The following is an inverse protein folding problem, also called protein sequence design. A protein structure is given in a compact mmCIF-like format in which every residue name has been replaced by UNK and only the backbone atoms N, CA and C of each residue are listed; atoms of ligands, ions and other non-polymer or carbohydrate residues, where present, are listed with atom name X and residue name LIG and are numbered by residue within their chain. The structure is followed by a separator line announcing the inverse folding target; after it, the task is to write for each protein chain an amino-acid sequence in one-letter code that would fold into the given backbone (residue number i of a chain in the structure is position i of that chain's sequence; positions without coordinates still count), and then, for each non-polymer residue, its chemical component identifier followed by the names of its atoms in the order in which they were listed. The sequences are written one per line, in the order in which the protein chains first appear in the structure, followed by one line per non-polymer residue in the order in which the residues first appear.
data_IF_896600207069
#
_entry.id   IF_896600207069
#
_cell.length_a   1.000
_cell.length_b   1.000
_cell.length_c   1.000
_cell.angle_alpha   90.00
_cell.angle_beta   90.00
_cell.angle_gamma   90.00
#
_symmetry.space_group_name_H-M   'P 1'
#
loop_
_entity.id
_entity.type
_entity.pdbx_description
1 polymer ?
#
# COMPACT_ATOMS: atom_id res chain seq x y z
N UNK A 1 -44.40 -34.73 35.18
CA UNK A 1 -46.28 -35.35 35.86
C UNK A 1 -46.70 -34.47 34.45
N UNK A 2 -47.10 -36.05 33.41
CA UNK A 2 -47.63 -37.37 33.43
C UNK A 2 -47.76 -37.33 31.80
N UNK A 3 -46.66 -37.99 30.71
CA UNK A 3 -46.46 -39.27 30.39
C UNK A 3 -47.20 -40.29 30.49
N UNK A 4 -47.30 -40.84 29.54
CA UNK A 4 -47.29 -42.14 28.73
C UNK A 4 -48.46 -42.75 27.86
N UNK A 5 -47.21 -43.57 26.73
CA UNK A 5 -48.01 -44.55 26.00
C UNK A 5 -49.21 -44.67 25.00
N UNK A 6 -49.18 -45.25 23.43
CA UNK A 6 -48.51 -46.68 23.38
C UNK A 6 -48.78 -46.53 21.81
N UNK A 7 -48.31 -47.61 20.80
CA UNK A 7 -48.09 -48.59 20.72
C UNK A 7 -49.62 -49.49 20.61
N UNK A 8 -49.44 -50.55 20.07
CA UNK A 8 -48.79 -51.17 18.81
C UNK A 8 -49.60 -50.92 17.56
N UNK A 9 -49.35 -51.36 16.38
CA UNK A 9 -48.07 -52.52 15.65
C UNK A 9 -49.17 -53.72 15.00
N UNK A 10 -48.60 -53.49 13.58
CA UNK A 10 -49.08 -55.62 13.19
C UNK A 10 -48.65 -55.68 12.01
N UNK A 11 -47.88 -56.61 11.54
CA UNK A 11 -47.45 -56.73 9.70
C UNK A 11 -47.85 -58.31 9.40
N UNK A 12 -48.15 -58.34 7.81
CA UNK A 12 -47.82 -59.65 7.13
C UNK A 12 -46.91 -59.47 6.02
N UNK A 13 -46.05 -60.40 5.96
CA UNK A 13 -45.17 -61.09 4.91
C UNK A 13 -46.27 -61.67 3.99
N UNK A 14 -45.35 -60.92 2.48
CA UNK A 14 -45.90 -61.70 1.20
C UNK A 14 -44.13 -61.92 0.49
N UNK A 15 -44.13 -62.41 -0.40
CA UNK A 15 -42.98 -63.06 -0.80
C UNK A 15 -42.60 -63.25 -2.27
N UNK A 16 -41.77 -62.50 -2.18
CA UNK A 16 -40.55 -62.78 -3.80
C UNK A 16 -42.07 -62.66 -5.28
N UNK A 17 -41.56 -61.89 -6.22
CA UNK A 17 -41.09 -61.98 -7.35
C UNK A 17 -40.42 -60.84 -7.99
N UNK A 18 -38.82 -60.63 -8.54
CA UNK A 18 -38.84 -59.70 -9.89
C UNK A 18 -38.62 -58.18 -9.62
N UNK A 19 -37.54 -57.75 -8.93
CA UNK A 19 -37.53 -56.68 -8.78
C UNK A 19 -36.41 -56.08 -10.07
N UNK A 20 -36.61 -55.39 -10.63
CA UNK A 20 -35.41 -54.95 -12.10
C UNK A 20 -34.49 -54.19 -10.94
N UNK A 21 -33.13 -53.97 -11.03
CA UNK A 21 -32.62 -52.83 -10.29
C UNK A 21 -32.49 -51.99 -11.13
N UNK A 22 -32.77 -50.45 -10.32
CA UNK A 22 -32.45 -49.20 -11.17
C UNK A 22 -31.01 -49.32 -11.10
N UNK A 23 -30.65 -48.68 -11.97
CA UNK A 23 -28.97 -48.47 -12.32
C UNK A 23 -28.55 -47.85 -11.13
N UNK A 24 -27.36 -47.89 -10.44
CA UNK A 24 -26.74 -47.36 -9.63
C UNK A 24 -26.10 -46.07 -9.82
N UNK A 25 -26.56 -44.57 -9.41
CA UNK A 25 -26.22 -43.16 -10.19
C UNK A 25 -25.19 -43.16 -10.03
N UNK A 26 -24.14 -43.39 -10.74
CA UNK A 26 -23.21 -43.14 -10.89
C UNK A 26 -22.65 -41.85 -10.91
N UNK A 27 -23.96 -40.89 -11.59
CA UNK A 27 -24.03 -38.79 -11.58
C UNK A 27 -23.20 -38.88 -10.34
N UNK A 28 -24.40 -39.13 -9.15
CA UNK A 28 -23.75 -38.81 -7.86
C UNK A 28 -22.36 -38.90 -7.51
N UNK A 29 -22.26 -40.04 -7.67
CA UNK A 29 -20.68 -40.19 -6.57
C UNK A 29 -19.90 -39.79 -7.99
N UNK A 30 -20.02 -39.17 -8.83
CA UNK A 30 -18.86 -38.03 -9.80
C UNK A 30 -18.89 -36.52 -9.26
N UNK A 31 -20.56 -36.38 -8.89
CA UNK A 31 -20.70 -35.02 -8.13
C UNK A 31 -19.64 -35.01 -6.99
N UNK A 32 -20.10 -36.38 -6.28
CA UNK A 32 -18.91 -35.63 -4.82
C UNK A 32 -18.09 -36.12 -4.66
N UNK A 33 -16.87 -37.25 -5.76
CA UNK A 33 -15.93 -37.42 -6.13
C UNK A 33 -15.19 -36.39 -6.71
N UNK A 34 -15.51 -35.28 -7.29
CA UNK A 34 -15.47 -34.02 -7.81
C UNK A 34 -14.70 -32.81 -6.99
N UNK A 35 -15.06 -33.37 -5.86
CA UNK A 35 -15.12 -32.36 -4.96
C UNK A 35 -13.68 -32.52 -4.38
N UNK A 36 -12.92 -33.33 -4.72
CA UNK A 36 -11.64 -34.45 -4.58
C UNK A 36 -10.36 -33.50 -5.30
N UNK A 37 -10.70 -33.12 -6.22
CA UNK A 37 -9.68 -32.07 -6.80
C UNK A 37 -8.99 -31.31 -5.68
N UNK A 38 -7.43 -31.66 -5.64
CA UNK A 38 -6.79 -30.66 -5.27
C UNK A 38 -6.27 -29.90 -6.27
N UNK A 39 -7.08 -28.93 -6.44
CA UNK A 39 -6.24 -27.65 -7.62
C UNK A 39 -5.07 -27.59 -7.51
N UNK A 40 -4.31 -28.13 -7.58
CA UNK A 40 -2.81 -27.82 -8.06
C UNK A 40 -2.09 -26.11 -8.05
N UNK A 41 -2.54 -25.38 -7.76
CA UNK A 41 -2.22 -24.41 -7.94
C UNK A 41 -0.78 -24.21 -8.01
N UNK A 42 -0.17 -23.22 -8.76
CA UNK A 42 1.58 -22.78 -8.75
C UNK A 42 2.20 -22.55 -7.87
N UNK A 43 2.91 -23.17 -7.35
CA UNK A 43 3.89 -22.87 -5.97
C UNK A 43 4.22 -21.75 -5.18
N UNK A 44 3.66 -20.81 -6.19
CA UNK A 44 3.49 -18.85 -5.64
C UNK A 44 2.56 -18.87 -4.92
N UNK A 45 1.35 -19.73 -4.66
CA UNK A 45 0.47 -19.53 -3.93
C UNK A 45 0.43 -20.32 -2.87
N UNK A 46 1.21 -21.41 -2.57
CA UNK A 46 0.93 -22.93 -1.72
C UNK A 46 0.87 -21.91 -0.69
N UNK A 47 1.63 -20.54 0.05
CA UNK A 47 1.39 -20.09 1.52
C UNK A 47 0.42 -19.36 1.76
N UNK A 48 -0.42 -18.97 0.35
CA UNK A 48 -1.21 -18.51 0.66
C UNK A 48 -3.06 -19.26 0.61
N UNK A 49 -2.42 -20.46 0.09
CA UNK A 49 -3.53 -21.95 -0.03
C UNK A 49 -3.45 -22.29 1.36
N UNK A 50 -2.62 -22.66 2.47
CA UNK A 50 -2.81 -22.92 3.65
C UNK A 50 -3.08 -22.20 4.76
N UNK A 51 -3.23 -20.53 4.76
CA UNK A 51 -3.56 -19.61 5.10
C UNK A 51 -5.22 -19.56 4.86
N UNK A 52 -5.63 -19.98 3.32
CA UNK A 52 -7.20 -19.76 3.08
C UNK A 52 -7.66 -20.77 4.43
N UNK A 53 -6.68 -22.12 3.79
CA UNK A 53 -7.33 -23.33 4.49
C UNK A 53 -7.33 -23.17 5.94
N UNK A 54 -6.47 -22.61 6.67
CA UNK A 54 -7.23 -22.43 8.14
C UNK A 54 -7.98 -20.81 8.44
N UNK A 55 -8.09 -20.63 7.64
CA UNK A 55 -9.37 -19.23 7.89
C UNK A 55 -10.49 -19.78 7.21
N UNK A 56 -10.86 -21.15 7.46
CA UNK A 56 -12.47 -21.40 7.45
C UNK A 56 -13.42 -20.76 8.07
N UNK A 57 -14.26 -20.29 7.40
CA UNK A 57 -15.29 -19.14 7.69
C UNK A 57 -14.76 -17.47 7.99
N UNK A 58 -13.50 -17.11 6.77
CA UNK A 58 -13.57 -15.72 7.21
C UNK A 58 -15.41 -15.09 7.00
N UNK A 59 -15.38 -14.01 7.67
CA UNK A 59 -15.88 -13.70 8.50
C UNK A 59 -17.31 -12.53 7.72
N UNK A 60 -16.96 -11.91 6.34
CA UNK A 60 -17.76 -11.31 5.49
C UNK A 60 -17.18 -11.63 3.78
N UNK A 61 -18.37 -11.08 2.80
CA UNK A 61 -18.15 -11.25 1.88
C UNK A 61 -17.04 -10.07 1.15
N UNK A 62 -17.26 -9.22 2.21
CA UNK A 62 -16.38 -8.04 2.13
C UNK A 62 -14.28 -8.53 2.22
N UNK A 63 -14.34 -9.26 2.67
CA UNK A 63 -12.68 -9.92 3.67
C UNK A 63 -12.84 -11.12 2.36
N UNK A 64 -13.86 -12.08 2.60
CA UNK A 64 -13.72 -12.44 1.49
C UNK A 64 -12.72 -11.72 -0.34
N UNK A 65 -13.29 -10.97 -0.70
CA UNK A 65 -13.10 -10.24 -2.12
C UNK A 65 -11.42 -10.04 -1.75
N UNK A 66 -11.15 -8.93 -0.72
CA UNK A 66 -10.19 -8.34 -0.36
C UNK A 66 -8.92 -9.38 -0.44
N UNK A 67 -9.04 -10.90 0.72
CA UNK A 67 -8.28 -11.65 0.70
C UNK A 67 -7.75 -12.57 -0.81
N UNK A 68 -9.47 -13.03 -1.35
CA UNK A 68 -8.97 -14.44 -2.26
C UNK A 68 -9.68 -13.92 -3.55
N UNK A 69 -9.90 -12.53 -3.64
CA UNK A 69 -10.54 -12.51 -5.25
C UNK A 69 -9.85 -11.00 -5.61
N UNK A 70 -9.27 -10.10 -4.89
CA UNK A 70 -7.96 -9.44 -4.95
C UNK A 70 -6.87 -9.75 -4.49
N UNK A 71 -6.45 -8.97 -3.00
CA UNK A 71 -5.25 -8.75 -2.69
C UNK A 71 -4.05 -9.43 -1.97
N UNK A 72 -5.32 -10.62 -1.63
CA UNK A 72 -4.08 -12.02 -0.79
C UNK A 72 -3.42 -12.25 -1.95
N UNK A 73 -4.19 -13.24 -3.04
CA UNK A 73 -3.49 -13.73 -4.20
C UNK A 73 -1.98 -12.87 -4.68
N UNK A 74 -2.57 -11.69 -4.77
CA UNK A 74 -1.39 -10.45 -5.34
C UNK A 74 -0.32 -10.51 -4.34
N UNK A 75 -0.30 -10.50 -2.75
CA UNK A 75 0.68 -10.51 -2.12
C UNK A 75 1.66 -11.68 -1.92
N UNK A 76 0.90 -12.72 -2.24
CA UNK A 76 1.63 -13.95 -2.44
C UNK A 76 2.50 -14.24 -3.28
N UNK A 77 2.16 -13.49 -4.74
CA UNK A 77 3.25 -13.68 -5.96
C UNK A 77 4.38 -12.86 -5.66
N UNK A 78 3.71 -11.60 -5.23
CA UNK A 78 5.05 -10.80 -4.68
C UNK A 78 5.84 -11.79 -3.75
N UNK A 79 5.53 -12.15 -2.78
CA UNK A 79 6.73 -12.47 -1.51
C UNK A 79 6.99 -13.84 -2.16
N UNK A 80 6.55 -14.46 -3.19
CA UNK A 80 7.31 -16.03 -3.28
C UNK A 80 8.23 -15.36 -4.43
N UNK A 81 8.09 -14.59 -5.30
CA UNK A 81 8.77 -13.80 -6.39
C UNK A 81 10.05 -13.35 -5.92
N UNK A 82 10.07 -12.58 -5.05
CA UNK A 82 11.05 -11.91 -3.90
C UNK A 82 11.56 -12.97 -2.86
N UNK A 83 11.59 -14.26 -3.12
CA UNK A 83 12.25 -15.46 -2.74
C UNK A 83 12.05 -15.14 -1.11
N UNK A 84 11.14 -15.10 -0.36
CA UNK A 84 11.11 -15.11 0.56
C UNK A 84 10.35 -17.01 1.54
N UNK A 85 11.26 -17.32 2.49
CA UNK A 85 11.46 -18.24 3.28
C UNK A 85 9.84 -18.67 3.43
N UNK A 86 8.90 -20.27 3.28
CA UNK A 86 7.67 -20.55 3.19
C UNK A 86 7.31 -19.89 4.13
N UNK A 87 7.73 -20.07 5.37
CA UNK A 87 7.26 -20.00 7.06
C UNK A 87 6.90 -18.21 6.55
N UNK A 88 8.02 -17.37 6.17
CA UNK A 88 7.68 -15.94 6.26
C UNK A 88 6.67 -15.65 5.33
N UNK A 89 6.13 -16.37 4.34
CA UNK A 89 5.47 -16.09 3.78
C UNK A 89 4.31 -15.92 4.00
N UNK A 90 3.77 -17.60 5.12
CA UNK A 90 2.96 -17.70 5.99
C UNK A 90 2.78 -16.88 6.58
N UNK A 91 3.72 -16.20 7.51
CA UNK A 91 3.55 -15.12 8.73
C UNK A 91 2.90 -13.85 8.20
N UNK A 92 3.87 -13.63 6.41
CA UNK A 92 2.91 -12.23 6.40
C UNK A 92 1.34 -12.48 6.11
N UNK A 93 1.02 -13.19 4.90
CA UNK A 93 0.04 -13.60 4.02
C UNK A 93 -1.34 -13.78 5.42
N UNK A 94 -0.89 -14.53 6.77
CA UNK A 94 -1.55 -14.41 7.68
C UNK A 94 -1.71 -13.12 8.45
N UNK A 95 -1.02 -12.44 8.65
CA UNK A 95 -0.93 -11.20 9.09
C UNK A 95 -1.96 -10.01 8.49
N UNK A 96 -1.80 -10.03 6.83
CA UNK A 96 -2.83 -9.43 5.81
C UNK A 96 -3.74 -10.14 6.32
N UNK A 97 -4.45 -11.63 5.98
CA UNK A 97 -5.51 -11.81 5.74
C UNK A 97 -5.92 -11.64 6.97
N UNK A 98 -5.64 -11.46 8.56
CA UNK A 98 -6.49 -11.58 9.67
C UNK A 98 -6.35 -9.94 10.31
N UNK A 99 -5.82 -9.28 10.27
CA UNK A 99 -5.95 -7.77 10.23
C UNK A 99 -6.56 -7.18 9.58
N UNK A 100 -5.11 -6.93 8.23
CA UNK A 100 -5.52 -5.80 7.69
C UNK A 100 -6.83 -6.29 6.43
N UNK A 101 -6.91 -7.22 5.79
CA UNK A 101 -7.95 -7.36 4.96
C UNK A 101 -9.52 -7.53 5.17
N UNK A 102 -9.79 -7.65 6.20
CA UNK A 102 -11.21 -7.06 7.01
C UNK A 102 -11.40 -5.77 7.06
N UNK A 103 -10.49 -5.09 7.23
CA UNK A 103 -10.42 -3.51 7.12
C UNK A 103 -9.95 -2.59 5.87
N UNK A 104 -10.39 -3.48 4.72
CA UNK A 104 -10.51 -2.82 3.16
C UNK A 104 -11.51 -2.24 2.64
N UNK A 105 -12.66 -2.27 4.17
CA UNK A 105 -13.81 -1.54 3.55
C UNK A 105 -14.90 -2.58 2.55
N UNK A 106 -15.82 -1.49 1.95
CA UNK A 106 -16.95 -2.73 1.42
C UNK A 106 -15.85 -3.70 -0.37
N UNK A 107 -16.33 -4.48 -0.39
CA UNK A 107 -16.45 -5.31 -2.15
C UNK A 107 -16.88 -4.38 -3.09
N UNK A 108 -15.75 -4.32 -4.36
CA UNK A 108 -16.52 -3.80 -5.69
C UNK A 108 -17.69 -4.41 -6.05
N UNK A 109 -17.90 -5.89 -5.97
CA UNK A 109 -18.67 -6.84 -6.56
C UNK A 109 -19.87 -6.63 -5.85
N UNK A 110 -20.04 -6.43 -4.56
CA UNK A 110 -21.38 -5.92 -3.74
C UNK A 110 -21.96 -4.32 -4.10
N UNK A 111 -21.71 -3.70 -4.31
CA UNK A 111 -22.34 -2.04 -4.72
C UNK A 111 -22.62 -1.20 -6.03
N UNK A 112 -22.81 -0.40 -6.04
CA UNK A 112 -22.67 0.49 -7.25
C UNK A 112 -21.53 1.74 -6.34
N UNK A 113 -20.36 2.10 -7.73
CA UNK A 113 -19.40 2.96 -7.38
C UNK A 113 -19.63 3.82 -6.86
N UNK A 114 -21.11 4.73 -6.61
CA UNK A 114 -21.24 5.66 -5.90
C UNK A 114 -20.83 5.81 -4.30
N UNK A 115 -21.37 4.29 -3.86
CA UNK A 115 -21.02 4.01 -2.37
C UNK A 115 -19.52 3.90 -1.29
N UNK A 116 -18.01 3.69 -2.51
CA UNK A 116 -17.32 3.46 -2.44
C UNK A 116 -16.66 4.82 -1.59
N UNK A 117 -15.92 4.20 -0.14
CA UNK A 117 -14.94 5.79 0.33
C UNK A 117 -13.64 5.53 -1.09
N UNK A 118 -13.65 6.89 -1.39
CA UNK A 118 -12.62 7.18 -2.54
C UNK A 118 -11.01 7.78 -1.65
N UNK A 119 -10.83 6.28 -1.42
CA UNK A 119 -9.01 6.18 -0.49
C UNK A 119 -8.32 7.38 -1.67
N UNK A 120 -7.91 7.95 -0.51
CA UNK A 120 -6.01 8.42 -1.69
C UNK A 120 -5.00 7.78 -1.96
N UNK A 121 -4.85 6.83 -0.98
CA UNK A 121 -4.18 5.83 -1.20
C UNK A 121 -3.69 5.82 -2.59
N UNK A 122 -4.60 5.56 -3.94
CA UNK A 122 -4.37 5.32 -5.46
C UNK A 122 -5.63 6.27 -6.06
N UNK A 123 -5.24 6.68 -7.08
CA UNK A 123 -5.68 7.37 -8.22
C UNK A 123 -7.22 6.80 -8.48
N UNK A 124 -7.26 5.66 -8.06
CA UNK A 124 -8.94 5.15 -8.34
C UNK A 124 -9.68 4.69 -7.27
N UNK A 125 -9.23 4.94 -6.22
CA UNK A 125 -9.88 4.61 -4.84
C UNK A 125 -9.53 3.18 -4.42
N UNK A 126 -8.61 2.75 -5.00
CA UNK A 126 -8.37 1.38 -4.01
C UNK A 126 -7.49 1.96 -3.05
N UNK A 127 -8.14 1.03 -1.64
CA UNK A 127 -7.24 1.51 -0.21
C UNK A 127 -6.22 0.81 -0.20
N UNK A 128 -5.39 0.38 -1.08
CA UNK A 128 -4.31 -0.41 -0.99
C UNK A 128 -2.93 -0.07 -2.21
N UNK A 129 -1.49 -0.13 -1.90
CA UNK A 129 -0.95 0.23 -2.49
C UNK A 129 0.42 -0.43 -1.82
N UNK A 130 1.12 -1.47 -2.54
CA UNK A 130 2.18 -2.50 -2.83
C UNK A 130 3.64 -1.91 -3.20
N UNK A 131 4.43 -2.40 -2.69
CA UNK A 131 5.91 -2.17 -3.73
C UNK A 131 7.20 -3.69 -3.10
N UNK A 132 7.35 -3.20 -4.27
CA UNK A 132 9.03 -3.98 -3.99
C UNK A 132 10.19 -3.14 -3.93
N UNK A 133 10.80 -2.97 -3.00
CA UNK A 133 12.01 -2.24 -2.30
C UNK A 133 13.40 -3.40 -2.97
N UNK A 134 13.64 -2.64 -3.57
CA UNK A 134 14.97 -3.20 -4.54
C UNK A 134 16.22 -3.67 -3.43
N UNK A 135 16.32 -2.76 -2.56
CA UNK A 135 17.36 -2.98 -1.95
C UNK A 135 18.63 -2.13 -2.52
N UNK A 136 19.96 -3.04 -2.08
CA UNK A 136 20.97 -1.85 -2.30
C UNK A 136 22.16 -2.86 -2.39
N UNK A 137 22.63 -3.14 -3.31
CA UNK A 137 23.81 -4.09 -3.73
C UNK A 137 23.49 -4.94 -3.67
N UNK A 138 22.53 -5.51 -4.31
CA UNK A 138 21.61 -7.11 -5.19
C UNK A 138 21.51 -7.85 -3.84
N UNK A 139 21.12 -7.11 -2.53
CA UNK A 139 20.68 -7.38 -1.44
C UNK A 139 18.67 -7.82 -1.71
N UNK A 140 18.60 -9.35 -0.95
CA UNK A 140 17.66 -9.63 -1.92
C UNK A 140 15.90 -8.26 -1.29
N UNK A 141 15.08 -8.21 -2.44
CA UNK A 141 14.16 -6.80 -2.27
C UNK A 141 13.52 -7.44 -0.99
N UNK A 142 12.70 -6.35 -0.40
CA UNK A 142 11.60 -6.29 0.57
C UNK A 142 10.29 -5.76 0.01
N UNK A 143 9.52 -6.90 0.01
CA UNK A 143 7.86 -6.29 0.17
C UNK A 143 7.37 -5.75 1.06
N UNK A 144 6.33 -4.50 1.17
CA UNK A 144 5.32 -3.87 1.34
C UNK A 144 4.30 -3.82 1.07
N UNK A 145 3.65 -2.71 1.99
CA UNK A 145 2.04 -2.26 1.30
C UNK A 145 2.08 -1.33 2.57
N UNK A 146 1.04 -0.16 1.57
CA UNK A 146 0.56 0.81 2.69
C UNK A 146 -1.08 0.47 2.24
N UNK A 147 -2.22 0.97 3.52
CA UNK A 147 -3.32 0.79 3.53
C UNK A 147 -4.26 2.02 3.89
N UNK A 148 -4.90 2.38 3.66
CA UNK A 148 -6.14 2.90 4.38
C UNK A 148 -7.44 2.17 4.71
N UNK A 149 -7.14 1.96 6.28
CA UNK A 149 -8.34 1.25 6.61
C UNK A 149 -9.82 1.96 6.75
N UNK A 150 -10.82 1.11 6.20
CA UNK A 150 -12.03 1.78 5.51
C UNK A 150 -13.01 0.60 6.14
N UNK A 151 -14.37 1.94 7.41
CA UNK A 151 -15.31 0.96 8.21
C UNK A 151 -16.27 0.50 6.77
N UNK A 152 -16.98 -0.16 7.51
CA UNK A 152 -18.17 -0.94 6.39
C UNK A 152 -19.35 0.31 6.21
N UNK A 153 -18.92 1.38 6.48
CA UNK A 153 -19.84 2.75 6.89
C UNK A 153 -19.21 4.07 6.27
N UNK A 154 -17.79 3.67 5.82
CA UNK A 154 -17.22 5.29 5.70
C UNK A 154 -17.98 5.93 4.73
N UNK A 155 -17.99 7.18 4.73
CA UNK A 155 -18.66 8.17 3.73
C UNK A 155 -20.06 7.98 3.57
N UNK A 156 -20.68 7.34 4.74
CA UNK A 156 -22.28 7.32 5.15
C UNK A 156 -22.84 8.17 5.88
N UNK A 157 -24.13 8.84 6.60
CA UNK A 157 -23.86 9.47 7.50
C UNK A 157 -23.93 8.67 9.05
N UNK A 158 -23.52 7.71 9.02
CA UNK A 158 -23.33 7.26 10.34
C UNK A 158 -21.41 6.91 10.30
N UNK A 159 -20.39 7.31 9.47
CA UNK A 159 -19.61 7.36 9.41
C UNK A 159 -18.84 8.47 7.95
N UNK A 160 -19.40 9.48 7.92
CA UNK A 160 -18.77 10.43 6.66
C UNK A 160 -17.33 10.82 6.87
N UNK A 161 -16.54 10.67 7.74
CA UNK A 161 -14.95 10.70 7.67
C UNK A 161 -14.06 9.62 7.71
N UNK A 162 -14.85 8.03 7.76
CA UNK A 162 -14.07 6.76 8.12
C UNK A 162 -13.06 6.94 9.24
N UNK A 163 -13.84 7.22 10.24
CA UNK A 163 -12.85 7.17 11.60
C UNK A 163 -13.34 5.95 12.48
N UNK A 164 -14.54 5.88 12.24
CA UNK A 164 -14.94 4.62 13.38
C UNK A 164 -13.91 3.04 13.20
N UNK A 165 -13.15 2.96 12.10
CA UNK A 165 -12.64 1.98 12.03
C UNK A 165 -11.28 2.02 12.57
N UNK A 166 -10.72 2.86 12.89
CA UNK A 166 -9.33 2.91 13.71
C UNK A 166 -9.12 2.24 15.26
N UNK A 167 -10.46 2.11 15.96
CA UNK A 167 -9.90 1.66 17.23
C UNK A 167 -9.72 0.25 17.04
N UNK A 168 -10.35 -0.33 16.61
CA UNK A 168 -10.99 -2.03 16.62
C UNK A 168 -9.64 -2.72 15.58
N UNK A 169 -8.90 -1.48 14.56
CA UNK A 169 -8.04 -1.66 13.61
C UNK A 169 -6.59 -1.24 14.92
N UNK A 170 -6.82 -0.61 15.67
CA UNK A 170 -5.38 -0.50 16.33
C UNK A 170 -5.25 -1.80 17.15
N UNK A 171 -6.34 -2.03 17.75
CA UNK A 171 -6.44 -3.46 18.84
C UNK A 171 -5.79 -4.88 18.48
N UNK A 172 -6.56 -4.69 17.09
CA UNK A 172 -5.73 -6.03 16.11
C UNK A 172 -4.14 -5.62 15.85
N UNK A 173 -3.73 -4.30 15.80
CA UNK A 173 -2.24 -4.43 15.47
C UNK A 173 -1.91 -4.59 16.87
N UNK A 174 -2.64 -4.42 17.83
CA UNK A 174 -1.36 -4.72 19.30
C UNK A 174 -1.44 -6.17 19.71
N UNK A 175 -2.52 -6.41 19.25
CA UNK A 175 -2.78 -8.37 19.24
C UNK A 175 -1.38 -8.97 18.84
N UNK A 176 -1.28 -8.51 17.44
CA UNK A 176 -1.07 -9.24 16.30
C UNK A 176 0.38 -8.72 16.07
N UNK A 177 1.42 -7.53 16.34
CA UNK A 177 2.64 -7.24 16.63
C UNK A 177 3.00 -6.66 17.71
N UNK A 178 3.37 -7.75 18.64
CA UNK A 178 4.38 -7.32 20.05
C UNK A 178 4.91 -6.58 20.18
N UNK A 179 5.69 -5.95 19.00
CA UNK A 179 6.77 -4.84 19.05
C UNK A 179 6.46 -3.56 18.78
N UNK A 180 5.09 -3.04 18.16
CA UNK A 180 4.51 -2.34 17.99
C UNK A 180 4.26 -1.34 19.37
N UNK A 181 4.45 0.14 19.05
CA UNK A 181 3.92 1.40 20.28
C UNK A 181 3.55 2.35 19.05
N UNK A 182 2.58 2.53 20.00
CA UNK A 182 1.21 3.26 19.60
C UNK A 182 1.52 4.90 20.20
N UNK A 183 2.71 5.04 20.95
CA UNK A 183 2.65 6.64 22.05
C UNK A 183 2.61 7.74 20.65
N UNK A 184 2.96 7.59 19.56
CA UNK A 184 3.40 8.91 18.75
C UNK A 184 1.70 8.67 17.89
N UNK A 185 1.22 7.97 18.04
CA UNK A 185 0.24 7.06 16.93
C UNK A 185 -0.97 7.57 17.63
N UNK A 186 -1.35 7.61 18.92
CA UNK A 186 -2.49 8.44 19.55
C UNK A 186 -2.33 10.12 19.67
N UNK A 187 -1.20 10.51 19.86
CA UNK A 187 -0.70 11.82 19.98
C UNK A 187 -0.78 12.66 18.29
N UNK A 188 -0.43 12.20 17.41
CA UNK A 188 -0.73 12.64 16.28
C UNK A 188 -2.27 12.54 15.71
N UNK A 189 -2.72 11.05 15.88
CA UNK A 189 -4.13 10.87 15.41
C UNK A 189 -5.44 12.07 16.16
N UNK A 190 -4.97 12.03 17.49
CA UNK A 190 -5.89 13.38 18.12
C UNK A 190 -5.72 14.61 17.99
N UNK A 191 -4.62 14.95 17.54
CA UNK A 191 -3.93 16.14 17.24
C UNK A 191 -4.74 16.91 15.98
N UNK A 192 -4.57 15.62 15.14
CA UNK A 192 -4.98 15.80 13.63
C UNK A 192 -7.02 16.04 13.73
N UNK A 193 -7.33 14.74 14.33
CA UNK A 193 -8.73 15.01 14.61
C UNK A 193 -9.59 15.73 15.96
N UNK A 194 -8.95 16.90 16.51
CA UNK A 194 -9.00 17.72 17.63
C UNK A 194 -10.37 18.62 17.19
N UNK A 195 -11.29 18.62 16.88
CA UNK A 195 -12.02 19.73 16.68
C UNK A 195 -13.39 19.10 16.47
N UNK A 196 -14.79 19.76 16.78
CA UNK A 196 -15.74 19.76 16.08
C UNK A 196 -16.12 20.33 14.85
N UNK A 197 -15.21 20.08 13.77
CA UNK A 197 -15.66 20.82 12.77
C UNK A 197 -16.88 19.80 11.82
N UNK A 198 -17.63 20.81 11.19
CA UNK A 198 -18.79 20.03 10.89
C UNK A 198 -18.23 19.33 9.15
N UNK A 199 -19.21 18.04 8.84
CA UNK A 199 -19.07 17.53 8.14
C UNK A 199 -19.62 18.41 6.99
N UNK A 200 -20.21 18.92 6.79
CA UNK A 200 -21.13 20.16 5.70
C UNK A 200 -20.18 20.96 5.33
N UNK A 201 -18.69 21.67 6.12
CA UNK A 201 -17.51 21.83 5.45
C UNK A 201 -16.09 21.46 4.48
N UNK A 202 -16.44 19.98 5.10
CA UNK A 202 -15.52 18.97 4.56
C UNK A 202 -15.96 18.90 2.43
N UNK A 203 -17.01 19.15 2.10
CA UNK A 203 -17.31 19.34 0.74
C UNK A 203 -16.19 20.26 -0.29
N UNK A 204 -15.24 20.11 -0.37
CA UNK A 204 -14.10 20.86 -1.29
C UNK A 204 -15.12 20.52 -2.59
N UNK A 205 -14.70 21.13 -4.11
CA UNK A 205 -15.04 21.37 -4.98
C UNK A 205 -14.55 20.30 -6.15
N UNK A 206 -14.94 18.79 -5.85
CA UNK A 206 -14.89 18.01 -6.30
C UNK A 206 -13.18 17.32 -6.58
N UNK A 207 -12.25 18.03 -6.63
CA UNK A 207 -10.87 17.97 -6.73
C UNK A 207 -9.39 17.51 -5.82
N UNK A 208 -10.34 17.05 -4.19
CA UNK A 208 -9.53 17.10 -3.26
C UNK A 208 -9.92 16.05 -2.19
N UNK A 209 -9.36 15.10 -1.46
CA UNK A 209 -9.30 13.97 -0.68
C UNK A 209 -9.90 13.79 0.66
N UNK A 210 -10.64 12.96 1.33
CA UNK A 210 -11.01 12.79 2.48
C UNK A 210 -10.29 11.88 3.63
N UNK A 211 -9.60 11.18 3.10
CA UNK A 211 -8.65 10.48 3.89
C UNK A 211 -7.80 10.86 5.02
N UNK A 212 -8.36 10.73 6.30
CA UNK A 212 -6.96 11.64 7.32
C UNK A 212 -5.92 10.25 7.80
N UNK A 213 -6.27 8.69 7.75
CA UNK A 213 -4.96 8.17 8.07
C UNK A 213 -4.34 7.20 7.40
N UNK A 214 -3.56 6.82 7.20
CA UNK A 214 -3.01 5.47 6.61
C UNK A 214 -1.65 4.64 7.27
N UNK A 215 -1.84 3.07 6.97
CA UNK A 215 -0.85 2.79 7.57
C UNK A 215 0.08 2.14 6.56
N UNK A 216 1.47 1.57 6.88
CA UNK A 216 1.98 0.51 6.10
C UNK A 216 3.28 -0.55 6.68
N UNK A 217 3.29 -1.61 6.10
CA UNK A 217 3.87 -2.48 6.86
C UNK A 217 5.03 -2.94 6.22
N UNK A 218 6.20 -2.61 6.66
CA UNK A 218 7.24 -3.58 6.11
C UNK A 218 7.67 -4.93 6.44
N UNK A 219 7.77 -5.84 5.17
CA UNK A 219 7.66 -6.81 5.53
C UNK A 219 8.93 -7.66 5.91
N UNK A 220 10.27 -7.53 6.45
CA UNK A 220 11.31 -7.92 6.47
C UNK A 220 11.17 -9.59 6.50
N UNK A 221 12.20 -10.32 6.38
CA UNK A 221 12.50 -11.72 6.58
C UNK A 221 12.45 -11.88 8.17
N UNK A 222 12.78 -11.39 9.20
CA UNK A 222 12.60 -11.60 10.71
C UNK A 222 11.29 -10.74 11.39
N UNK A 223 10.73 -9.70 10.94
CA UNK A 223 9.61 -9.09 11.79
C UNK A 223 8.63 -8.08 10.26
N UNK A 224 7.18 -7.62 11.21
CA UNK A 224 6.56 -7.10 10.17
C UNK A 224 6.61 -5.14 11.12
N UNK A 225 7.16 -4.32 10.31
CA UNK A 225 7.63 -3.11 11.07
C UNK A 225 6.08 -2.24 10.18
N UNK A 226 5.78 -1.60 11.79
CA UNK A 226 4.08 -0.68 10.90
C UNK A 226 4.75 0.90 11.41
N UNK A 227 4.05 1.02 10.01
CA UNK A 227 3.85 3.08 10.28
C UNK A 227 2.61 3.42 10.33
N UNK A 228 2.89 4.81 10.38
CA UNK A 228 0.93 5.27 10.38
C UNK A 228 1.62 6.72 9.86
N UNK A 229 0.46 7.07 8.70
CA UNK A 229 0.83 8.34 7.78
C UNK A 229 -0.61 9.60 8.14
N UNK A 230 -0.68 10.69 8.43
CA UNK A 230 -1.70 11.68 9.24
C UNK A 230 -1.76 13.02 7.74
N UNK A 231 -3.12 12.99 7.36
CA UNK A 231 -3.21 14.28 6.68
C UNK A 231 -3.63 15.28 7.46
N UNK A 232 -3.29 16.24 7.56
CA UNK A 232 -3.36 17.98 8.65
C UNK A 232 -4.28 18.35 7.94
N UNK A 233 -5.14 18.49 6.33
CA UNK A 233 -5.88 19.15 5.69
C UNK A 233 -6.80 19.60 6.59
N UNK A 234 -7.74 18.80 7.33
CA UNK A 234 -8.99 18.72 7.80
C UNK A 234 -8.78 19.73 9.35
N UNK A 235 -7.46 19.33 10.10
CA UNK A 235 -6.60 20.58 10.97
C UNK A 235 -6.75 21.44 10.50
N UNK A 236 -6.05 21.89 9.27
CA UNK A 236 -5.59 23.08 8.74
C UNK A 236 -6.65 24.05 7.96
N UNK A 237 -7.72 23.64 7.66
CA UNK A 237 -8.52 24.08 7.04
C UNK A 237 -9.58 24.95 7.93
N UNK A 238 -9.46 24.11 9.13
CA UNK A 238 -10.66 24.63 10.06
C UNK A 238 -10.01 25.42 11.43
N UNK A 239 -8.16 25.41 11.34
CA UNK A 239 -7.61 26.44 12.02
C UNK A 239 -7.36 27.59 11.12
N UNK A 240 -7.38 27.23 10.11
CA UNK A 240 -6.98 28.57 9.04
C UNK A 240 -5.42 28.71 9.12
N UNK A 241 -4.18 27.98 9.11
CA UNK A 241 -3.04 27.81 8.68
C UNK A 241 -3.14 26.96 7.64
N UNK A 242 -1.23 27.04 7.49
CA UNK A 242 -0.51 25.97 6.39
C UNK A 242 -0.89 24.12 6.60
N UNK A 243 -1.01 23.69 5.90
CA UNK A 243 -0.97 22.11 6.25
C UNK A 243 0.88 22.20 7.11
N UNK A 244 1.78 23.01 6.77
CA UNK A 244 3.17 22.99 7.40
C UNK A 244 3.36 23.68 8.24
N UNK A 245 2.21 24.71 9.06
CA UNK A 245 2.67 25.30 10.10
C UNK A 245 1.65 24.30 10.44
N UNK A 246 0.27 23.17 10.74
CA UNK A 246 0.00 22.44 11.50
C UNK A 246 0.61 21.17 11.74
N UNK A 247 1.34 20.45 11.04
CA UNK A 247 1.86 19.80 10.97
C UNK A 247 3.20 20.00 11.57
N UNK A 248 3.80 21.34 11.70
CA UNK A 248 5.17 21.55 12.75
C UNK A 248 4.30 21.44 14.17
N UNK A 249 3.20 22.25 14.17
CA UNK A 249 2.44 22.72 15.72
C UNK A 249 2.19 21.20 16.44
N UNK A 250 1.66 19.88 15.19
CA UNK A 250 1.24 18.82 16.05
C UNK A 250 3.07 17.90 16.46
N UNK A 251 4.20 18.35 15.45
CA UNK A 251 5.76 17.80 16.16
C UNK A 251 6.02 18.81 17.55
N UNK A 252 6.24 19.72 17.43
CA UNK A 252 6.31 20.38 18.60
C UNK A 252 5.87 20.11 19.76
N UNK A 253 4.72 19.87 19.90
CA UNK A 253 3.57 18.93 20.89
C UNK A 253 3.98 17.31 21.07
N UNK A 254 4.29 16.70 20.74
CA UNK A 254 4.82 15.74 20.75
C UNK A 254 5.35 15.03 21.73
N UNK A 255 5.80 13.88 22.35
CA UNK A 255 6.14 13.42 23.58
C UNK A 255 7.71 13.12 22.96
N UNK A 256 8.39 13.30 23.69
CA UNK A 256 10.36 13.66 23.65
C UNK A 256 10.12 14.78 22.61
N UNK A 257 9.67 15.54 21.94
CA UNK A 257 9.95 16.36 21.35
C UNK A 257 10.29 17.93 22.35
N UNK A 258 11.62 18.39 21.91
CA UNK A 258 12.37 19.67 22.29
C UNK A 258 12.24 20.84 21.21
N UNK A 259 12.70 22.09 22.14
CA UNK A 259 13.04 22.89 20.59
C UNK A 259 14.26 22.66 20.47
N UNK A 260 15.28 21.99 21.30
CA UNK A 260 16.63 21.66 20.71
C UNK A 260 16.69 20.60 19.83
N UNK A 261 15.90 19.38 19.81
CA UNK A 261 16.18 18.04 19.25
C UNK A 261 15.61 17.83 17.74
N UNK A 262 15.26 18.87 17.32
CA UNK A 262 14.58 19.27 15.63
C UNK A 262 15.24 19.72 14.62
N UNK A 263 16.50 19.64 14.91
CA UNK A 263 17.45 20.11 14.09
C UNK A 263 17.58 19.95 13.07
N UNK A 264 17.21 18.67 12.45
CA UNK A 264 17.08 18.39 11.00
C UNK A 264 15.39 19.05 10.48
N UNK A 265 14.54 19.10 11.17
CA UNK A 265 13.16 19.80 10.58
C UNK A 265 13.62 21.31 11.05
N UNK A 266 14.34 22.14 11.59
CA UNK A 266 14.59 23.67 11.09
C UNK A 266 15.09 23.84 9.97
N UNK A 267 15.84 22.76 9.34
CA UNK A 267 16.41 22.66 8.05
C UNK A 267 15.28 22.75 7.07
N UNK A 268 14.38 22.18 7.25
CA UNK A 268 13.38 21.84 6.39
C UNK A 268 12.39 22.83 6.41
N UNK A 269 12.13 23.87 7.39
CA UNK A 269 11.39 24.73 7.69
C UNK A 269 12.21 25.74 6.81
N UNK A 270 12.76 25.90 7.12
CA UNK A 270 14.35 27.38 6.61
C UNK A 270 14.39 26.80 4.65
N UNK A 271 14.31 25.68 4.25
CA UNK A 271 13.81 25.56 2.71
C UNK A 271 12.48 25.46 2.80
N UNK A 272 11.24 25.79 3.44
CA UNK A 272 10.07 25.74 2.71
C UNK A 272 9.73 27.82 2.94
N UNK A 273 10.65 28.13 3.51
CA UNK A 273 10.65 29.77 3.91
C UNK A 273 11.55 30.26 2.31
N UNK A 274 11.62 29.43 1.45
CA UNK A 274 12.33 30.27 0.38
C UNK A 274 11.42 30.26 -0.57
N UNK A 275 11.95 30.67 -1.95
CA UNK A 275 11.11 31.08 -3.24
C UNK A 275 10.78 29.86 -3.66
N UNK A 276 11.34 28.77 -4.00
CA UNK A 276 11.76 27.20 -4.23
C UNK A 276 10.19 26.38 -3.16
N UNK A 277 10.56 26.60 -1.81
CA UNK A 277 9.58 25.93 -0.86
C UNK A 277 8.27 26.56 -0.83
N UNK A 278 7.77 27.84 -1.13
CA UNK A 278 6.69 28.47 -1.25
C UNK A 278 6.02 28.07 -2.31
N UNK A 279 6.59 27.41 -3.04
CA UNK A 279 5.32 26.86 -4.13
C UNK A 279 4.97 25.52 -4.22
N UNK A 280 5.47 24.48 -2.28
CA UNK A 280 4.88 23.01 -2.06
C UNK A 280 3.71 23.15 -1.30
N UNK A 281 3.43 21.55 -2.32
CA UNK A 281 1.90 21.23 -1.59
C UNK A 281 2.52 19.98 -0.71
N UNK A 282 2.04 20.63 0.56
CA UNK A 282 2.60 19.64 1.72
C UNK A 282 1.01 18.54 1.59
N UNK A 283 1.27 17.64 1.80
CA UNK A 283 0.38 16.35 1.62
C UNK A 283 0.25 15.71 2.84
N UNK A 284 0.61 14.93 3.41
CA UNK A 284 0.78 14.29 4.58
C UNK A 284 2.28 14.16 5.78
N UNK A 285 2.06 13.47 6.91
CA UNK A 285 3.36 13.26 7.99
C UNK A 285 3.32 12.00 7.81
N UNK A 286 4.39 11.03 8.18
CA UNK A 286 4.29 9.67 8.77
C UNK A 286 5.40 9.26 9.07
N UNK A 287 4.85 8.47 10.68
CA UNK A 287 6.02 7.97 11.27
C UNK A 287 6.14 6.11 11.44
N UNK A 288 7.08 5.98 12.13
CA UNK A 288 7.33 4.67 12.78
C UNK A 288 6.82 4.43 13.48
N UNK A 289 5.82 3.15 13.84
CA UNK A 289 5.51 2.69 14.71
C UNK A 289 6.35 1.91 16.33
N UNK A 290 7.10 2.69 16.10
CA UNK A 290 7.84 1.85 17.36
C UNK A 290 8.61 2.85 18.29
N UNK A 291 9.43 2.78 19.35
CA UNK A 291 9.99 3.82 20.05
C UNK A 291 9.85 5.35 19.69
N UNK A 292 9.20 6.33 20.30
CA UNK A 292 9.08 7.37 19.76
C UNK A 292 10.91 8.07 20.02
N UNK A 293 11.59 7.54 20.55
CA UNK A 293 13.29 7.97 19.89
C UNK A 293 13.64 7.30 18.95
N UNK A 294 13.58 6.44 19.05
CA UNK A 294 13.77 5.66 17.44
C UNK A 294 13.16 5.91 16.21
N UNK A 295 11.78 6.51 16.22
CA UNK A 295 10.92 6.77 15.34
C UNK A 295 11.46 7.76 14.66
N UNK A 296 11.04 7.85 12.98
CA UNK A 296 11.65 9.09 12.20
C UNK A 296 10.37 9.64 11.47
N UNK A 297 10.33 10.95 12.35
CA UNK A 297 9.28 12.02 11.31
C UNK A 297 9.68 11.97 9.90
N UNK A 298 8.43 12.22 8.69
CA UNK A 298 8.54 11.73 7.32
C UNK A 298 7.68 12.98 6.74
N UNK A 299 7.87 13.66 6.33
CA UNK A 299 6.97 15.07 5.74
C UNK A 299 7.28 14.81 4.25
N UNK A 300 6.24 14.49 4.07
CA UNK A 300 5.36 13.93 2.02
C UNK A 300 5.03 15.99 1.75
N UNK A 301 5.73 16.02 0.76
CA UNK A 301 5.15 16.84 -0.40
C UNK A 301 5.55 16.95 -1.55
N UNK A 302 4.90 17.81 -2.33
CA UNK A 302 4.84 17.77 -3.83
C UNK A 302 4.94 18.88 -4.61
N UNK A 303 5.39 18.64 -5.56
CA UNK A 303 6.02 19.92 -6.54
C UNK A 303 5.60 19.66 -7.90
N UNK A 304 5.00 20.79 -8.37
CA UNK A 304 4.32 21.05 -9.60
C UNK A 304 5.36 20.87 -10.61
N UNK A 305 6.46 21.63 -10.71
CA UNK A 305 7.53 21.97 -11.18
C UNK A 305 8.29 20.17 -11.64
N UNK A 306 8.50 20.00 -12.93
CA UNK A 306 8.79 18.75 -13.48
C UNK A 306 10.67 18.92 -14.15
N UNK A 307 10.89 20.04 -13.81
CA UNK A 307 12.32 20.35 -14.56
C UNK A 307 13.07 19.24 -13.54
N UNK A 308 14.50 18.78 -13.93
CA UNK A 308 15.30 17.91 -13.36
C UNK A 308 16.14 18.94 -12.35
N UNK A 309 16.41 20.24 -12.85
CA UNK A 309 16.88 21.20 -12.01
C UNK A 309 15.93 21.29 -10.65
N UNK A 310 14.70 21.24 -10.69
CA UNK A 310 13.92 21.24 -9.39
C UNK A 310 14.01 20.02 -8.53
N UNK A 311 14.52 19.02 -8.91
CA UNK A 311 14.48 17.57 -8.33
C UNK A 311 16.14 17.77 -7.93
N UNK A 312 17.23 18.26 -8.57
CA UNK A 312 18.00 18.83 -7.50
C UNK A 312 18.15 19.86 -6.46
N UNK A 313 17.54 20.94 -6.53
CA UNK A 313 17.02 21.82 -5.72
C UNK A 313 16.16 21.04 -4.18
N UNK A 314 15.31 20.28 -4.57
CA UNK A 314 14.28 19.54 -3.58
C UNK A 314 15.13 18.59 -2.97
N UNK A 315 15.80 17.40 -4.12
CA UNK A 315 16.78 16.75 -3.07
C UNK A 315 17.99 17.14 -2.64
N UNK A 316 18.25 18.18 -2.39
CA UNK A 316 19.56 19.12 -1.83
C UNK A 316 18.93 20.06 -0.81
N UNK A 317 17.26 20.36 -0.78
CA UNK A 317 17.24 21.57 0.29
C UNK A 317 17.85 22.64 -0.47
N UNK A 318 18.30 23.10 -1.81
CA UNK A 318 18.94 24.31 -1.98
C UNK A 318 19.92 24.13 -1.68
N UNK A 319 20.67 23.46 -2.11
CA UNK A 319 22.13 23.03 -1.01
C UNK A 319 22.43 22.83 0.36
N UNK A 320 21.51 22.86 0.80
CA UNK A 320 21.60 23.03 2.39
C UNK A 320 21.72 21.76 3.02
N UNK A 321 21.40 20.08 2.29
CA UNK A 321 22.31 18.43 2.49
C UNK A 321 23.36 19.07 1.77
N UNK A 322 24.90 18.87 2.69
CA UNK A 322 25.87 18.57 1.38
C UNK A 322 26.33 17.58 2.09
N UNK A 323 26.53 16.39 1.08
CA UNK A 323 27.27 15.19 1.15
C UNK A 323 28.29 14.49 0.06
N UNK A 324 29.61 14.62 0.05
CA UNK A 324 30.41 14.20 -0.94
C UNK A 324 30.06 13.24 -2.06
N UNK A 325 28.75 12.33 -1.34
CA UNK A 325 28.87 11.60 -2.75
C UNK A 325 27.52 11.87 -3.44
N UNK A 326 26.91 13.13 -2.89
CA UNK A 326 25.33 13.44 -3.35
C UNK A 326 25.77 13.52 -5.09
N UNK A 327 26.51 14.02 -6.07
CA UNK A 327 27.21 14.30 -6.98
C UNK A 327 26.66 13.11 -8.10
N UNK A 328 27.11 11.66 -7.48
CA UNK A 328 27.03 10.41 -8.16
C UNK A 328 25.52 10.23 -8.10
N UNK A 329 24.69 10.20 -7.03
CA UNK A 329 23.63 9.71 -6.80
C UNK A 329 22.51 10.48 -7.51
N UNK A 330 23.27 11.92 -7.72
CA UNK A 330 22.21 12.73 -8.54
C UNK A 330 22.27 12.81 -9.95
N UNK A 331 22.90 12.13 -10.72
CA UNK A 331 23.76 11.77 -11.63
C UNK A 331 22.79 10.33 -12.04
N UNK A 332 23.23 9.41 -11.47
CA UNK A 332 22.48 8.15 -11.14
C UNK A 332 20.54 8.37 -11.33
N UNK A 333 20.09 8.92 -10.14
CA UNK A 333 18.80 9.68 -10.38
C UNK A 333 18.47 10.62 -11.94
N UNK A 334 19.61 11.08 -12.45
CA UNK A 334 19.01 11.59 -13.28
C UNK A 334 19.53 10.60 -15.21
N UNK A 335 19.44 9.00 -14.50
CA UNK A 335 19.69 8.34 -15.53
C UNK A 335 18.70 7.37 -15.56
N UNK A 336 18.18 7.80 -14.74
CA UNK A 336 16.77 6.95 -13.96
C UNK A 336 15.50 7.32 -14.66
N UNK A 337 15.60 8.64 -14.11
CA UNK A 337 14.69 9.61 -14.76
C UNK A 337 14.23 9.95 -15.75
N UNK A 338 15.55 9.67 -16.93
CA UNK A 338 15.66 9.86 -18.24
C UNK A 338 15.06 8.51 -18.97
N UNK A 339 15.51 7.79 -17.96
CA UNK A 339 14.81 5.72 -18.55
C UNK A 339 13.37 6.08 -18.42
N UNK A 340 13.06 6.43 -17.10
CA UNK A 340 11.32 5.93 -17.28
C UNK A 340 10.72 7.39 -17.60
N UNK A 341 11.19 8.21 -18.08
CA UNK A 341 10.22 9.37 -18.69
C UNK A 341 10.49 9.52 -20.40
N UNK A 342 11.39 9.09 -20.49
CA UNK A 342 11.94 9.19 -22.19
C UNK A 342 12.25 10.70 -22.22
N UNK A 343 12.68 11.32 -21.13
CA UNK A 343 13.32 12.80 -20.90
C UNK A 343 14.10 13.16 -22.06
N UNK A 344 14.38 14.52 -21.98
CA UNK A 344 15.28 15.52 -22.47
C UNK A 344 16.73 15.01 -21.74
N UNK A 345 17.92 15.45 -21.90
CA UNK A 345 19.34 15.51 -21.49
C UNK A 345 19.18 16.83 -21.21
N UNK A 346 18.94 17.53 -21.13
CA UNK A 346 18.69 19.26 -20.78
C UNK A 346 18.04 19.33 -19.53
N UNK A 347 18.45 19.58 -18.33
CA UNK A 347 17.71 19.34 -16.54
C UNK A 347 16.83 20.51 -16.11
N UNK A 348 16.45 21.47 -17.06
CA UNK A 348 15.73 22.90 -17.74
C UNK A 348 14.36 22.36 -18.21
N UNK A 349 14.23 21.35 -18.87
CA UNK A 349 13.57 20.92 -19.67
C UNK A 349 12.18 20.11 -18.69
N UNK A 350 10.78 21.04 -18.50
CA UNK A 350 9.77 19.79 -17.75
C UNK A 350 9.03 18.92 -19.04
N UNK A 351 8.98 17.91 -18.05
CA UNK A 351 7.88 16.82 -18.53
C UNK A 351 6.75 17.82 -18.81
N UNK A 352 6.34 16.64 -19.60
CA UNK A 352 4.77 16.50 -20.32
C UNK A 352 3.74 17.18 -19.54
N UNK A 353 2.89 18.64 -19.33
CA UNK A 353 1.25 18.28 -18.56
C UNK A 353 1.03 17.69 -17.95
N UNK A 354 0.85 17.80 -16.91
CA UNK A 354 -1.05 16.37 -16.63
C UNK A 354 -1.70 17.55 -16.42
N UNK A 355 -2.90 17.16 -16.06
CA UNK A 355 -4.17 18.01 -15.24
C UNK A 355 -4.47 16.57 -14.06
N UNK A 356 -4.11 16.89 -13.50
CA UNK A 356 -4.70 15.66 -11.98
C UNK A 356 -4.21 15.93 -11.06
N UNK A 357 -5.04 15.61 -9.85
CA UNK A 357 -4.69 16.07 -8.06
C UNK A 357 -3.29 15.56 -7.94
N UNK A 358 -2.91 14.10 -8.34
CA UNK A 358 -1.61 13.76 -7.98
C UNK A 358 -0.34 13.72 -9.05
N UNK A 359 -0.27 14.76 -9.97
CA UNK A 359 0.48 15.11 -10.97
C UNK A 359 1.45 15.82 -10.52
N UNK A 360 2.84 16.21 -10.64
CA UNK A 360 3.97 16.82 -10.30
C UNK A 360 4.61 15.57 -9.39
N UNK A 361 5.99 16.16 -9.23
CA UNK A 361 6.68 14.89 -8.03
C UNK A 361 6.27 15.21 -6.88
N UNK A 362 6.08 13.88 -6.32
CA UNK A 362 5.77 13.33 -4.72
C UNK A 362 7.69 13.49 -4.06
N UNK A 363 7.78 13.99 -3.37
CA UNK A 363 9.12 13.78 -2.24
C UNK A 363 8.19 13.51 -1.00
N UNK A 364 9.56 13.14 -0.03
CA UNK A 364 9.38 13.58 1.25
C UNK A 364 11.09 13.74 1.95
N UNK A 365 10.81 14.38 2.83
CA UNK A 365 12.13 14.30 3.93
C UNK A 365 12.06 13.47 5.15
N UNK A 366 12.81 12.75 5.71
CA UNK A 366 12.58 12.10 6.97
C UNK A 366 13.80 11.94 7.49
N UNK A 367 13.35 12.55 9.38
CA UNK A 367 14.54 12.19 10.25
C UNK A 367 14.28 11.61 11.70
N UNK A 368 15.00 11.23 12.65
CA UNK A 368 14.82 11.24 13.73
C UNK A 368 14.95 12.56 14.54
N UNK A 369 14.51 12.50 16.14
CA UNK A 369 15.00 13.42 16.59
C UNK A 369 16.46 13.02 17.31
N UNK A 370 17.33 14.90 17.51
CA UNK A 370 18.59 14.47 17.23
C UNK A 370 19.29 14.45 16.01
N UNK A 371 18.51 13.93 14.81
CA UNK A 371 18.83 14.33 13.58
C UNK A 371 19.70 15.59 13.20
N UNK A 372 21.21 15.31 13.05
CA UNK A 372 21.83 17.18 12.56
C UNK A 372 21.36 17.43 11.28
N UNK A 373 20.59 16.77 9.77
CA UNK A 373 20.20 16.98 8.54
C UNK A 373 19.31 16.16 8.32
N UNK A 374 18.24 16.15 7.61
CA UNK A 374 17.16 15.48 7.23
C UNK A 374 17.63 14.75 5.86
N UNK A 375 17.32 13.39 5.64
CA UNK A 375 16.97 12.60 4.39
C UNK A 375 16.14 13.26 3.63
N UNK A 376 16.32 13.82 1.75
CA UNK A 376 15.42 13.53 1.15
C UNK A 376 14.83 12.29 0.40
N UNK A 377 13.71 12.19 -0.32
CA UNK A 377 13.45 10.80 -0.93
C UNK A 377 12.56 11.61 -1.85
N UNK A 378 12.36 11.30 -3.09
CA UNK A 378 11.68 11.76 -4.72
C UNK A 378 10.93 9.86 -4.74
N UNK A 379 9.83 10.52 -4.96
CA UNK A 379 8.38 9.57 -5.28
C UNK A 379 8.17 9.99 -7.05
N UNK A 380 8.54 9.28 -8.16
CA UNK A 380 8.01 10.04 -9.24
C UNK A 380 7.50 8.99 -9.84
N UNK A 381 5.98 9.77 -10.59
CA UNK A 381 4.63 9.15 -10.64
C UNK A 381 4.73 8.59 -11.81
N UNK A 382 5.27 7.39 -12.17
CA UNK A 382 5.07 6.36 -13.43
C UNK A 382 4.10 6.62 -14.26
N UNK A 383 2.98 6.73 -13.32
CA UNK A 383 1.61 6.55 -13.87
C UNK A 383 1.19 8.01 -14.89
N UNK A 384 1.65 8.63 -14.38
CA UNK A 384 1.37 10.02 -15.18
C UNK A 384 2.05 10.51 -16.05
N UNK A 385 3.44 9.87 -15.96
CA UNK A 385 4.50 10.24 -16.73
C UNK A 385 5.55 9.64 -17.98
N UNK A 386 4.98 8.15 -17.36
CA UNK A 386 5.58 6.72 -18.64
C UNK A 386 4.80 6.85 -19.69
N UNK A 387 5.13 6.15 -20.37
CA UNK A 387 4.57 5.81 -21.38
C UNK A 387 3.51 4.72 -21.63
N UNK A 388 3.80 3.34 -20.54
CA UNK A 388 3.01 3.02 -20.37
C UNK A 388 3.84 1.60 -19.12
N UNK A 389 3.13 0.88 -18.54
CA UNK A 389 3.56 0.24 -17.47
C UNK A 389 4.59 -0.77 -18.00
N UNK A 390 4.87 -1.60 -19.46
CA UNK A 390 5.56 -2.37 -20.11
C UNK A 390 6.71 -0.99 -19.74
N UNK A 391 7.04 -0.28 -20.69
CA UNK A 391 8.03 0.71 -21.05
C UNK A 391 8.79 1.34 -19.24
N UNK A 392 8.27 0.65 -18.15
CA UNK A 392 8.51 1.07 -16.99
C UNK A 392 9.89 -0.51 -16.59
N UNK A 393 8.99 -1.31 -16.60
CA UNK A 393 9.51 -2.76 -16.51
C UNK A 393 11.10 -2.39 -17.27
N UNK A 394 10.94 -2.15 -18.64
CA UNK A 394 11.83 -1.84 -19.48
C UNK A 394 13.00 -1.09 -18.95
N UNK A 395 12.41 0.59 -18.58
CA UNK A 395 13.31 1.40 -18.13
C UNK A 395 14.00 0.57 -16.78
N UNK A 396 13.18 0.39 -15.89
CA UNK A 396 14.04 -0.13 -14.46
C UNK A 396 15.01 -1.53 -15.54
N UNK A 397 14.41 -2.57 -16.05
CA UNK A 397 15.32 -3.45 -16.57
C UNK A 397 16.98 -3.02 -17.06
N UNK A 398 16.67 -2.10 -17.77
CA UNK A 398 18.40 -1.49 -18.75
C UNK A 398 18.69 -0.48 -17.67
N UNK A 399 18.17 0.48 -16.39
CA UNK A 399 18.51 1.32 -15.64
C UNK A 399 19.55 0.04 -14.70
N UNK A 400 19.28 -0.92 -14.04
CA UNK A 400 19.75 -1.79 -13.29
C UNK A 400 20.93 -2.52 -14.45
N UNK A 401 20.73 -2.82 -14.86
CA UNK A 401 21.93 -3.68 -16.24
C UNK A 401 22.65 -2.66 -16.39
N UNK A 402 22.69 -1.40 -16.36
CA UNK A 402 23.51 -0.48 -16.62
C UNK A 402 24.46 -0.19 -15.61
N UNK A 403 23.65 -0.73 -14.43
CA UNK A 403 24.98 -0.39 -13.18
C UNK A 403 26.01 -1.83 -12.31
N UNK A 404 25.43 -2.54 -13.63
CA UNK A 404 25.65 -4.47 -12.97
C UNK A 404 25.39 -4.87 -12.24
N UNK A 405 23.93 -4.50 -11.55
CA UNK A 405 23.13 -4.69 -10.82
C UNK A 405 21.89 -5.04 -11.37
N UNK A 406 20.99 -5.62 -10.36
CA UNK A 406 19.35 -6.17 -10.88
C UNK A 406 19.35 -8.12 -10.59
N UNK A 407 20.08 -8.19 -10.03
CA UNK A 407 19.71 -9.74 -9.25
C UNK A 407 18.67 -10.57 -9.57
N UNK A 408 17.53 -9.46 -9.02
CA UNK A 408 15.58 -10.24 -8.33
C UNK A 408 15.56 -9.20 -9.64
N UNK A 409 15.47 -9.14 -11.31
CA UNK A 409 14.92 -8.06 -12.00
C UNK A 409 14.23 -9.19 -12.99
N UNK A 410 14.57 -10.43 -13.66
CA UNK A 410 13.84 -11.57 -13.46
C UNK A 410 12.92 -12.06 -13.04
N UNK A 411 12.99 -12.31 -11.62
CA UNK A 411 11.39 -12.18 -10.57
C UNK A 411 11.25 -11.47 -10.75
N UNK A 412 11.25 -10.13 -10.77
CA UNK A 412 10.57 -9.00 -10.72
C UNK A 412 9.40 -9.28 -12.10
N UNK A 413 9.99 -9.40 -12.97
CA UNK A 413 9.70 -9.38 -14.34
C UNK A 413 8.66 -10.45 -14.50
N UNK A 414 8.96 -11.62 -13.70
CA UNK A 414 7.81 -12.75 -13.29
C UNK A 414 6.60 -12.30 -12.58
N UNK A 415 6.61 -11.99 -11.67
CA UNK A 415 5.98 -11.46 -10.74
C UNK A 415 4.93 -10.30 -11.43
N UNK A 416 5.49 -9.32 -12.52
CA UNK A 416 4.32 -8.50 -13.07
C UNK A 416 3.66 -9.11 -13.97
N UNK A 417 4.36 -10.18 -14.83
CA UNK A 417 3.50 -10.65 -15.78
C UNK A 417 2.52 -11.93 -15.34
N UNK A 418 2.67 -11.97 -14.09
CA UNK A 418 1.56 -13.20 -13.51
C UNK A 418 0.62 -11.86 -13.07
N UNK A 419 0.91 -11.16 -12.54
CA UNK A 419 -0.43 -10.08 -11.69
C UNK A 419 -0.98 -8.96 -12.67
N UNK A 420 -0.08 -8.99 -14.01
CA UNK A 420 -0.75 -7.86 -14.66
C UNK A 420 -1.03 -8.33 -16.58
N UNK A 421 -2.10 -7.72 -16.43
CA UNK A 421 -2.70 -8.43 -18.03
C UNK A 421 -1.74 -7.90 -19.21
N UNK A 422 -1.35 -8.82 -20.33
CA UNK A 422 -0.07 -8.11 -21.24
C UNK A 422 -0.89 -6.78 -22.30
N UNK A 423 -2.43 -6.84 -22.14
CA UNK A 423 -2.98 -5.49 -22.79
C UNK A 423 -3.10 -4.61 -21.55
N UNK A 424 -3.35 -4.30 -20.39
CA UNK A 424 -3.22 -2.95 -18.99
C UNK A 424 -1.47 -3.17 -19.36
N UNK A 425 -0.37 -3.66 -19.25
CA UNK A 425 1.13 -3.11 -19.15
C UNK A 425 1.06 -2.39 -20.61
N UNK A 426 0.64 -2.56 -21.84
CA UNK A 426 0.94 -1.47 -22.98
C UNK A 426 -0.12 -0.77 -23.13
N UNK A 427 -1.15 -0.58 -22.83
CA UNK A 427 -2.26 0.15 -23.12
C UNK A 427 -1.94 1.57 -23.22
N UNK A 428 -1.69 2.07 -21.70
CA UNK A 428 -1.64 3.14 -20.61
C UNK A 428 -0.68 2.82 -19.31
N UNK A 429 -0.09 3.68 -19.17
CA UNK A 429 0.56 3.32 -17.47
C UNK A 429 -0.86 3.89 -16.47
N UNK A 430 -0.35 3.30 -15.21
CA UNK A 430 -1.10 3.41 -14.45
C UNK A 430 -1.30 2.56 -13.09
N UNK A 431 -0.83 1.30 -13.47
CA UNK A 431 -0.71 0.12 -12.84
C UNK A 431 0.57 0.20 -11.67
N UNK A 432 1.68 0.45 -12.15
CA UNK A 432 3.00 0.82 -11.71
C UNK A 432 2.41 2.32 -11.05
N UNK A 433 2.66 2.90 -9.94
CA UNK A 433 2.15 4.05 -9.09
C UNK A 433 2.86 5.04 -9.38
N UNK A 434 4.40 4.67 -8.70
CA UNK A 434 5.19 5.61 -8.50
C UNK A 434 6.63 4.50 -8.45
N UNK A 435 8.09 5.29 -8.69
CA UNK A 435 9.38 4.76 -9.00
C UNK A 435 9.84 5.48 -7.16
N UNK A 436 9.74 5.23 -6.47
CA UNK A 436 10.45 6.02 -5.08
C UNK A 436 11.99 5.66 -5.40
N UNK A 437 12.94 6.86 -4.86
CA UNK A 437 14.30 6.75 -4.83
C UNK A 437 14.87 7.25 -3.41
N UNK A 438 15.98 7.16 -2.67
CA UNK A 438 16.76 7.81 -1.84
C UNK A 438 18.00 7.41 -2.50
N UNK A 439 18.34 8.59 -1.66
CA UNK A 439 20.08 8.48 -1.66
C UNK A 439 20.30 8.13 -0.44
N UNK A 440 21.35 7.71 -0.39
CA UNK A 440 21.95 6.83 0.57
C UNK A 440 23.67 7.74 1.07
N UNK A 441 23.96 8.02 2.36
CA UNK A 441 24.78 8.25 2.86
C UNK A 441 26.80 8.51 2.18
N UNK A 442 26.14 6.68 1.64
CA UNK A 442 27.41 6.21 0.90
C UNK A 442 27.54 6.97 -0.89
N UNK A 443 26.00 7.67 -1.27
CA UNK A 443 25.88 7.74 -2.69
C UNK A 443 24.85 6.89 -3.42
N UNK A 444 24.68 5.49 -3.07
CA UNK A 444 23.83 4.72 -3.67
C UNK A 444 22.62 5.15 -3.55
N UNK A 445 21.54 5.04 -4.66
CA UNK A 445 20.40 5.17 -4.75
C UNK A 445 19.66 3.86 -4.54
N UNK A 446 19.38 3.82 -3.29
CA UNK A 446 18.15 2.70 -3.23
C UNK A 446 16.92 2.80 -3.79
N UNK A 447 16.34 2.17 -4.47
CA UNK A 447 15.10 2.01 -6.10
C UNK A 447 13.87 1.54 -5.30
N UNK A 448 13.05 1.73 -5.09
CA UNK A 448 11.63 1.12 -5.12
C UNK A 448 10.60 1.31 -5.97
N UNK A 449 9.60 0.33 -6.20
CA UNK A 449 8.82 0.49 -7.39
C UNK A 449 7.56 -0.03 -6.62
N UNK A 450 6.32 0.52 -7.01
CA UNK A 450 4.90 1.10 -6.01
C UNK A 450 4.24 0.54 -7.17
N UNK A 451 3.07 -0.29 -7.17
CA UNK A 451 1.70 -1.10 -7.67
C UNK A 451 0.31 -1.05 -6.68
N UNK A 452 -0.55 -0.20 -7.62
CA UNK A 452 -2.01 -0.88 -7.17
C UNK A 452 -2.05 -2.27 -7.35
N UNK A 453 -2.71 -3.20 -6.81
CA UNK A 453 -3.09 -4.26 -7.15
C UNK A 453 -4.66 -4.09 -8.27
N UNK A 454 -4.93 -5.11 -8.93
CA UNK A 454 -6.03 -4.77 -10.10
C UNK A 454 -6.40 -6.85 -9.85
N UNK A 455 -7.83 -6.24 -10.04
CA UNK A 455 -8.83 -7.86 -10.93
C UNK A 455 -7.92 -8.17 -11.44
N UNK A 456 -6.71 -9.87 -11.59
CA UNK A 456 -6.61 -10.02 -12.21
C UNK A 456 -7.07 -11.33 -12.80
N UNK A 457 -7.94 -11.04 -14.30
CA UNK A 457 -8.79 -12.28 -14.51
C UNK A 457 -8.08 -13.95 -14.57
N UNK A 458 -6.75 -14.06 -14.90
CA UNK A 458 -5.38 -14.92 -14.74
C UNK A 458 -5.67 -16.01 -13.28
N UNK A 459 -6.03 -14.48 -12.34
CA UNK A 459 -5.78 -15.50 -10.42
C UNK A 459 -7.16 -15.65 -10.66
N UNK A 460 -7.92 -15.67 -11.25
CA UNK A 460 -9.56 -15.70 -10.75
C UNK A 460 -10.19 -16.81 -11.36
N UNK A 461 -10.28 -17.00 -12.57
CA UNK A 461 -10.27 -18.02 -13.75
C UNK A 461 -9.65 -19.78 -12.92
N UNK A 462 -10.37 -19.91 -12.21
CA UNK A 462 -10.92 -20.94 -11.12
C UNK A 462 -12.03 -22.24 -12.48
N UNK A 463 -12.04 -21.65 -13.07
CA UNK A 463 -12.93 -21.74 -14.58
C UNK A 463 -12.05 -21.59 -16.04
N UNK A 464 -12.13 -22.24 -16.98
CA UNK A 464 -11.80 -22.41 -18.72
C UNK A 464 -10.29 -22.53 -18.39
N UNK A 465 -9.38 -23.53 -18.15
CA UNK A 465 -8.24 -24.15 -19.17
C UNK A 465 -9.20 -25.74 -19.43
N UNK A 466 -9.30 -25.90 -20.34
CA UNK A 466 -9.94 -27.12 -21.47
C UNK A 466 -9.48 -27.56 -22.59
#
# INVERSE_FOLDING_TARGET
MVQVLYEEGFGQKFSLMGIPAAPENNEVRKYEANIAHHLCYPDELSAWQRVDSELRNLESVHHRYWWARHTGKFLAVLLHNAKYPRDTQYRDLKFFAQVVAPNLGVSRESLRAETLWPSFMTDDGTPIELSWDWGTNDSPPTIRYSVEPIGLHAGTLHDPNNLAVFSDFQDQLLLSLPGIRLDWLHHFRDFFNSGNYEASTLVDGGNDHNSSIFYAFDLSITEITGKAYFFSKNKAKASRQSNLDVTFEAIQTAPYVTGENLKAGAIFLDFCSSSVGNGLEHEMMAIDLVDPLESRLKLYFRCRETTFNSVIDIMTLGGRIKNTSLGQGLQDLHRLWKALFGADDRPDQPLAKVDHRTAGILYNVEFKLEDRFPVTKIYMPVRHYSKNDEAVMQALKQYFQSLQLGRYMDDYVTAMGTLLSPKSMREKPGVQTYVGCSLRPDGTLRVVSYFKPQISEYLFNDEEVL
#
